data_IF_497817001670
#
_entry.id   IF_497817001670
#
_cell.length_a   1.000
_cell.length_b   1.000
_cell.length_c   1.000
_cell.angle_alpha   90.00
_cell.angle_beta   90.00
_cell.angle_gamma   90.00
#
_symmetry.space_group_name_H-M   'P 1'
#
loop_
_entity.id
_entity.type
_entity.pdbx_description
1 polymer ?
#
# COMPACT_ATOMS: atom_id res chain seq x y z
N UNK A 1 -35.02 2.70 -0.50
CA UNK A 1 -33.68 3.31 0.01
C UNK A 1 -32.82 2.05 1.23
N UNK A 2 -33.21 1.45 1.61
CA UNK A 2 -32.49 0.56 2.95
C UNK A 2 -31.40 -0.23 1.51
N UNK A 3 -31.73 -0.68 0.35
CA UNK A 3 -30.61 -1.30 -0.49
C UNK A 3 -29.29 0.13 -0.28
N UNK A 4 -29.63 1.22 -0.98
CA UNK A 4 -28.83 2.27 -1.19
C UNK A 4 -27.88 2.52 0.32
N UNK A 5 -28.66 2.61 1.09
CA UNK A 5 -27.86 3.18 2.87
C UNK A 5 -27.19 1.50 2.73
N UNK A 6 -27.45 0.57 2.57
CA UNK A 6 -26.21 -0.29 2.95
C UNK A 6 -25.00 -0.70 2.00
N UNK A 7 -25.33 -0.22 0.57
CA UNK A 7 -24.25 -0.25 -0.11
C UNK A 7 -23.18 1.10 0.36
N UNK A 8 -23.51 2.09 0.99
CA UNK A 8 -22.78 2.94 1.39
C UNK A 8 -22.31 2.31 2.74
N UNK A 9 -23.16 2.10 3.63
CA UNK A 9 -22.12 1.32 4.87
C UNK A 9 -20.90 0.35 3.97
N UNK A 10 -21.42 -0.74 3.17
CA UNK A 10 -20.35 -1.30 2.77
C UNK A 10 -19.00 -0.79 2.32
N UNK A 11 -19.62 0.52 1.39
CA UNK A 11 -18.36 1.14 0.93
C UNK A 11 -16.93 1.62 1.90
N UNK A 12 -17.88 1.93 2.82
CA UNK A 12 -17.35 2.77 4.49
C UNK A 12 -16.73 1.83 5.28
N UNK A 13 -17.61 0.57 5.19
CA UNK A 13 -16.47 -0.49 6.10
C UNK A 13 -15.41 -1.06 5.29
N UNK A 14 -15.74 -1.32 3.43
CA UNK A 14 -14.35 -1.71 3.23
C UNK A 14 -13.16 -0.79 3.33
N UNK A 15 -13.48 0.35 3.07
CA UNK A 15 -12.38 1.54 3.65
C UNK A 15 -11.82 1.59 5.17
N UNK A 16 -12.45 1.35 6.06
CA UNK A 16 -12.08 1.48 7.24
C UNK A 16 -11.49 0.24 7.32
N UNK A 17 -11.98 -1.03 7.80
CA UNK A 17 -11.40 -2.23 7.63
C UNK A 17 -10.19 -2.26 7.13
N UNK A 18 -9.60 -2.01 5.92
CA UNK A 18 -8.56 -2.19 5.16
C UNK A 18 -7.54 -1.74 5.49
N UNK A 19 -8.23 0.12 6.00
CA UNK A 19 -6.66 1.31 6.74
C UNK A 19 -6.57 0.80 7.83
N UNK A 20 -7.46 0.16 8.82
CA UNK A 20 -7.26 -0.43 10.04
C UNK A 20 -6.32 -1.79 10.22
N UNK A 21 -6.82 -2.32 9.11
CA UNK A 21 -5.64 -3.64 9.55
C UNK A 21 -4.56 -3.51 9.16
N UNK A 22 -4.32 -2.68 7.88
CA UNK A 22 -2.87 -2.43 6.69
C UNK A 22 -2.18 -1.48 8.42
N UNK A 23 -2.91 -0.61 8.64
CA UNK A 23 -1.95 0.60 9.90
C UNK A 23 -1.50 -0.11 11.43
N UNK A 24 -2.94 -1.01 11.35
CA UNK A 24 -2.48 -1.94 12.90
C UNK A 24 -1.41 -2.62 12.37
N UNK A 25 -1.37 -3.85 11.52
CA UNK A 25 0.06 -4.68 10.81
C UNK A 25 1.54 -4.05 11.17
N UNK A 26 1.45 -2.79 10.22
CA UNK A 26 2.50 -1.95 9.86
C UNK A 26 2.69 -1.46 11.26
N UNK A 27 1.83 -0.85 11.88
CA UNK A 27 2.02 -0.07 13.46
C UNK A 27 2.80 -1.17 14.60
N UNK A 28 2.10 -3.08 14.42
CA UNK A 28 2.98 -3.23 15.44
C UNK A 28 4.38 -4.04 14.94
N UNK A 29 4.56 -3.86 13.48
CA UNK A 29 5.96 -3.94 13.54
C UNK A 29 6.58 -3.22 13.52
N UNK A 30 6.11 -2.33 13.08
CA UNK A 30 6.80 -0.70 13.94
C UNK A 30 7.31 -0.22 14.78
N UNK A 31 6.35 -1.04 16.18
CA UNK A 31 6.38 -0.97 17.61
C UNK A 31 7.45 -1.72 17.96
N UNK A 32 7.38 -2.80 17.22
CA UNK A 32 8.28 -3.81 17.77
C UNK A 32 10.12 -3.79 17.41
N UNK A 33 10.21 -3.32 16.16
CA UNK A 33 11.61 -3.09 15.86
C UNK A 33 12.32 -1.98 16.32
N UNK A 34 10.99 -0.60 16.38
CA UNK A 34 11.78 0.32 17.34
C UNK A 34 11.88 0.13 18.44
N UNK A 35 11.20 -0.50 19.38
CA UNK A 35 11.50 -1.13 20.98
C UNK A 35 13.07 -2.14 21.01
N UNK A 36 12.71 -2.72 20.21
CA UNK A 36 14.56 -2.82 19.97
C UNK A 36 15.32 -2.61 19.69
N UNK A 37 15.53 -1.49 18.69
CA UNK A 37 16.20 -0.62 18.23
C UNK A 37 16.72 0.25 20.33
N UNK A 38 15.63 0.52 20.47
CA UNK A 38 15.65 1.18 22.09
C UNK A 38 16.21 0.87 23.26
N UNK A 39 16.18 -0.78 23.11
CA UNK A 39 16.97 -1.42 24.27
C UNK A 39 18.26 -1.78 23.63
N UNK A 40 18.92 -1.95 21.89
CA UNK A 40 20.08 -2.20 21.86
C UNK A 40 20.77 -0.76 21.81
N UNK A 41 20.40 0.57 21.41
CA UNK A 41 20.92 1.83 21.37
C UNK A 41 21.20 2.18 23.42
N UNK A 42 20.21 1.47 24.07
CA UNK A 42 20.52 2.25 25.10
C UNK A 42 19.58 3.99 25.52
N UNK A 43 19.09 4.66 24.67
CA UNK A 43 18.60 5.98 24.21
C UNK A 43 17.29 6.34 24.78
N UNK A 44 16.79 6.85 24.38
CA UNK A 44 15.56 7.68 24.41
C UNK A 44 14.49 6.65 24.18
N UNK A 45 13.13 6.32 24.72
CA UNK A 45 12.10 5.59 24.25
C UNK A 45 11.43 5.77 22.45
N UNK A 46 11.90 5.22 21.30
CA UNK A 46 12.07 5.59 19.88
C UNK A 46 10.46 5.27 20.02
N UNK A 47 10.08 4.29 20.73
CA UNK A 47 8.24 3.56 20.47
C UNK A 47 7.52 5.05 20.61
N UNK A 48 7.79 5.68 21.39
CA UNK A 48 6.74 7.03 21.16
C UNK A 48 6.82 7.90 19.56
N UNK A 49 7.57 7.20 18.53
CA UNK A 49 7.67 7.87 17.54
C UNK A 49 6.76 6.34 16.45
N UNK A 50 5.71 5.78 16.95
CA UNK A 50 5.73 4.35 16.04
C UNK A 50 4.52 4.76 15.68
N UNK A 51 3.38 5.96 15.96
CA UNK A 51 2.21 5.71 15.48
C UNK A 51 2.99 7.22 14.47
N UNK A 52 3.55 7.84 14.37
CA UNK A 52 3.66 8.50 13.19
C UNK A 52 4.31 8.39 12.04
N UNK A 53 5.39 7.53 12.24
CA UNK A 53 6.28 6.69 11.16
C UNK A 53 5.30 5.28 10.79
N UNK A 54 4.06 5.12 11.36
CA UNK A 54 3.31 4.15 10.64
C UNK A 54 2.60 4.36 9.37
N UNK A 55 1.77 5.94 10.18
CA UNK A 55 1.37 6.87 9.28
C UNK A 55 1.88 7.48 8.16
N UNK A 56 3.00 8.11 8.16
CA UNK A 56 4.24 8.28 6.86
C UNK A 56 4.35 6.63 6.53
N UNK A 57 4.39 5.66 6.59
CA UNK A 57 4.81 4.49 5.97
C UNK A 57 3.16 4.14 5.56
N UNK A 58 2.27 4.51 5.73
CA UNK A 58 0.98 4.38 5.01
C UNK A 58 1.19 5.16 4.00
N UNK A 59 0.91 6.81 4.13
CA UNK A 59 1.46 7.50 3.02
C UNK A 59 2.27 7.54 2.09
N UNK A 60 3.58 6.56 2.43
CA UNK A 60 4.64 6.35 1.28
C UNK A 60 4.32 5.27 0.29
N UNK A 61 3.23 3.97 1.14
CA UNK A 61 2.85 2.94 0.56
C UNK A 61 1.99 3.46 -0.67
N UNK A 62 1.22 4.52 -0.34
CA UNK A 62 0.18 5.59 -1.43
C UNK A 62 1.05 6.40 -2.29
N UNK A 63 2.61 6.66 -2.25
CA UNK A 63 3.61 6.98 -3.28
C UNK A 63 3.81 8.53 -2.89
N UNK A 64 3.35 9.26 -1.11
CA UNK A 64 4.09 10.27 -0.62
C UNK A 64 4.81 10.12 0.29
N UNK A 65 5.90 10.75 -0.29
CA UNK A 65 7.10 10.51 0.40
C UNK A 65 7.23 11.69 1.76
N UNK A 66 8.21 11.14 2.53
CA UNK A 66 8.66 12.39 3.81
C UNK A 66 9.96 12.39 3.91
N UNK A 67 9.96 13.59 4.82
CA UNK A 67 11.56 14.46 5.08
C UNK A 67 11.95 14.40 6.87
N UNK A 68 13.07 14.56 7.00
CA UNK A 68 13.28 14.82 8.24
C UNK A 68 14.87 15.60 8.28
N UNK A 69 15.45 16.25 8.83
CA UNK A 69 16.28 16.76 9.12
C UNK A 69 17.62 16.02 8.58
N UNK A 70 17.75 14.70 8.92
CA UNK A 70 18.88 13.70 7.92
C UNK A 70 18.76 13.28 7.11
N UNK A 71 17.16 12.98 6.08
CA UNK A 71 17.10 12.67 5.42
C UNK A 71 15.85 12.51 4.56
N UNK A 72 15.67 12.25 3.36
CA UNK A 72 14.62 12.20 2.48
C UNK A 72 14.13 11.13 1.86
N UNK A 73 13.10 10.54 2.37
CA UNK A 73 12.42 9.09 1.90
C UNK A 73 11.32 9.35 0.70
N UNK A 74 11.65 9.39 -0.63
CA UNK A 74 10.97 9.09 -1.42
C UNK A 74 10.27 8.30 -2.41
N UNK A 75 11.44 6.75 -2.20
CA UNK A 75 11.04 5.87 -2.76
C UNK A 75 9.61 5.03 -2.30
N UNK A 76 9.02 4.98 -2.97
CA UNK A 76 7.58 4.13 -2.82
C UNK A 76 8.41 2.87 -3.20
N UNK A 77 7.74 2.14 -1.80
CA UNK A 77 7.89 0.61 -0.89
C UNK A 77 6.55 -0.10 -1.96
N UNK A 78 7.08 -0.53 -3.40
CA UNK A 78 6.16 -1.24 -4.40
C UNK A 78 5.48 -2.60 -3.74
N UNK A 79 6.30 -3.43 -3.27
CA UNK A 79 5.15 -4.14 -2.06
C UNK A 79 4.52 -4.39 -1.26
N UNK A 80 4.55 -3.27 -0.51
CA UNK A 80 3.81 -2.48 0.35
C UNK A 80 2.20 -1.77 -0.36
N UNK A 81 2.84 -1.44 -1.17
CA UNK A 81 1.49 -0.61 -2.36
C UNK A 81 1.02 -1.65 -3.31
N UNK A 82 1.33 -2.73 -3.81
CA UNK A 82 0.22 -3.91 -3.86
C UNK A 82 0.19 -4.58 -3.06
N UNK A 83 0.51 -4.74 -1.80
CA UNK A 83 -0.37 -5.47 -0.51
C UNK A 83 -1.33 -4.86 0.13
N UNK A 84 -1.11 -2.77 -0.47
CA UNK A 84 -2.09 -2.28 0.37
C UNK A 84 -3.32 -2.30 -1.25
N UNK A 85 -3.15 -2.21 -1.69
CA UNK A 85 -4.12 -2.42 -3.15
C UNK A 85 -5.10 -3.90 -2.98
N UNK A 86 -4.02 -5.21 -2.83
CA UNK A 86 -4.86 -5.70 -2.58
C UNK A 86 -5.43 -5.99 -1.89
N UNK A 87 -5.03 -5.39 -0.38
CA UNK A 87 -5.96 -5.77 1.03
C UNK A 87 -7.35 -4.64 0.69
N UNK A 88 -7.35 -3.91 -0.06
CA UNK A 88 -8.35 -2.90 -0.16
C UNK A 88 -9.66 -3.76 -1.11
N UNK A 89 -9.01 -4.82 -2.47
CA UNK A 89 -9.41 -5.20 -3.34
C UNK A 89 -10.44 -5.84 -2.57
N UNK A 90 -9.52 -7.22 -1.75
CA UNK A 90 -10.05 -8.17 -0.98
C UNK A 90 -11.26 -7.68 0.11
N UNK A 91 -11.09 -6.67 0.57
CA UNK A 91 -12.22 -6.33 1.64
C UNK A 91 -13.43 -5.61 0.68
N UNK A 92 -13.32 -4.91 -0.48
CA UNK A 92 -14.13 -4.30 -1.29
C UNK A 92 -15.04 -5.69 -1.81
N UNK A 93 -14.36 -6.69 -2.32
CA UNK A 93 -14.77 -8.08 -2.51
C UNK A 93 -15.37 -8.50 -1.65
N UNK A 94 -14.87 -8.65 -0.23
CA UNK A 94 -15.42 -9.42 1.07
C UNK A 94 -17.18 -8.63 1.15
N UNK A 95 -17.26 -7.30 1.46
CA UNK A 95 -18.26 -6.55 1.54
C UNK A 95 -19.20 -6.55 0.61
N UNK A 96 -18.98 -7.28 -0.81
CA UNK A 96 -19.82 -7.03 -2.21
C UNK A 96 -20.10 -5.86 -2.09
N UNK A 97 -19.33 -4.16 -1.83
CA UNK A 97 -18.84 -3.04 -2.32
C UNK A 97 -19.05 -3.16 -3.76
N UNK A 98 -19.80 -3.43 -5.02
CA UNK A 98 -19.34 -3.35 -6.18
C UNK A 98 -19.98 -2.61 -6.74
N UNK A 99 -21.24 -1.64 -5.78
CA UNK A 99 -21.78 -0.05 -6.74
C UNK A 99 -20.98 1.02 -6.13
N UNK A 100 -21.67 1.72 -7.45
CA UNK A 100 -20.71 3.05 -7.56
C UNK A 100 -21.20 3.70 -5.99
N UNK A 101 -22.10 3.96 -5.86
CA UNK A 101 -22.51 4.23 -4.37
C UNK A 101 -21.48 4.23 -3.36
N UNK A 102 -21.11 2.39 -3.23
CA UNK A 102 -20.04 2.18 -2.17
C UNK A 102 -18.75 2.43 -2.86
N UNK A 103 -18.16 2.96 -4.13
CA UNK A 103 -17.21 3.64 -4.30
C UNK A 103 -17.01 5.00 -3.77
N UNK A 104 -18.40 6.05 -4.16
CA UNK A 104 -17.99 7.08 -3.73
C UNK A 104 -17.75 7.41 -2.25
N UNK A 105 -18.59 6.53 -1.26
CA UNK A 105 -18.63 6.52 0.23
C UNK A 105 -16.83 5.80 0.84
N UNK A 106 -16.96 4.73 0.30
CA UNK A 106 -15.60 4.47 0.38
C UNK A 106 -14.22 5.00 0.07
N UNK A 107 -14.69 5.95 -1.17
CA UNK A 107 -13.53 6.79 -1.44
C UNK A 107 -13.32 8.28 -0.42
N UNK A 108 -14.83 8.79 -0.29
CA UNK A 108 -14.62 10.04 0.61
C UNK A 108 -13.84 9.10 2.09
N UNK A 109 -14.45 7.87 2.69
CA UNK A 109 -13.77 7.57 3.65
C UNK A 109 -12.55 7.40 3.59
N UNK A 110 -11.66 7.01 2.51
CA UNK A 110 -10.23 6.54 2.31
C UNK A 110 -9.86 8.11 2.11
N UNK A 111 -10.01 9.09 1.63
CA UNK A 111 -9.22 10.10 1.88
C UNK A 111 -9.35 11.02 2.67
N UNK A 112 -10.97 11.02 4.31
CA UNK A 112 -10.41 11.43 5.32
C UNK A 112 -9.47 11.22 6.09
N UNK A 113 -9.70 9.65 5.88
CA UNK A 113 -8.52 9.10 6.89
C UNK A 113 -6.95 9.36 6.41
N UNK A 114 -6.66 9.75 5.23
CA UNK A 114 -5.39 9.93 4.58
C UNK A 114 -5.43 11.55 4.84
N UNK A 115 -6.05 12.32 4.64
CA UNK A 115 -6.28 13.58 5.16
C UNK A 115 -5.69 13.50 6.66
N UNK A 116 -6.19 12.69 7.56
CA UNK A 116 -5.49 13.22 8.80
C UNK A 116 -4.68 12.48 9.10
N UNK A 117 -4.29 11.68 8.20
CA UNK A 117 -2.58 10.98 8.65
C UNK A 117 -1.80 11.61 8.07
N UNK A 118 -1.89 12.78 6.55
CA UNK A 118 -0.97 13.33 6.15
C UNK A 118 -0.74 15.02 7.30
N UNK A 119 -1.97 15.44 7.73
CA UNK A 119 -2.05 16.48 9.07
C UNK A 119 -1.49 15.97 10.31
N UNK A 120 -1.24 14.82 10.97
CA UNK A 120 -0.76 14.46 11.61
C UNK A 120 1.03 14.36 11.17
N UNK A 121 1.53 13.47 10.62
CA UNK A 121 2.66 13.56 9.84
C UNK A 121 3.18 14.79 9.59
N UNK A 122 2.42 15.42 9.20
CA UNK A 122 3.35 16.90 8.75
C UNK A 122 3.93 18.15 9.88
N UNK A 123 3.35 17.17 11.29
CA UNK A 123 3.27 18.00 12.57
C UNK A 123 4.76 17.65 12.87
N UNK A 124 4.97 16.47 12.79
CA UNK A 124 6.04 15.51 13.17
C UNK A 124 6.91 15.24 11.95
N UNK A 125 6.80 15.33 11.04
CA UNK A 125 7.65 14.95 10.18
C UNK A 125 7.32 15.37 8.73
N UNK A 126 8.30 16.29 8.06
CA UNK A 126 8.21 17.31 6.59
C UNK A 126 7.63 16.60 5.55
N UNK A 127 6.44 16.58 5.50
CA UNK A 127 5.89 15.59 4.17
C UNK A 127 6.46 16.46 2.54
N UNK A 128 6.95 15.82 1.40
CA UNK A 128 7.63 16.03 0.50
C UNK A 128 6.35 16.58 -0.67
N UNK A 129 5.15 16.33 -0.49
CA UNK A 129 3.94 16.59 -1.68
C UNK A 129 3.27 17.32 -0.26
N UNK A 130 2.57 18.32 -1.46
CA UNK A 130 1.19 19.25 -0.98
C UNK A 130 -0.08 18.31 -0.30
N UNK A 131 -0.73 18.79 0.09
CA UNK A 131 -2.12 17.85 0.99
C UNK A 131 -2.76 17.46 -0.22
N UNK A 132 -3.15 18.46 -1.29
CA UNK A 132 -3.93 18.21 -1.94
C UNK A 132 -3.39 16.99 -3.49
N UNK A 133 -2.48 16.44 -3.45
CA UNK A 133 -1.58 16.08 -4.29
C UNK A 133 -1.42 14.50 -3.27
N UNK A 134 -1.18 14.36 -2.03
CA UNK A 134 -1.50 13.48 -1.65
C UNK A 134 -3.40 12.99 -1.87
N UNK A 135 -3.70 13.46 -1.33
CA UNK A 135 -5.28 12.94 -1.44
C UNK A 135 -5.80 12.53 -2.92
N UNK A 136 -4.83 13.01 -3.99
CA UNK A 136 -5.00 12.57 -5.69
C UNK A 136 -3.97 11.12 -5.40
N UNK A 137 -2.93 11.57 -5.15
CA UNK A 137 -2.34 9.95 -5.17
C UNK A 137 -3.54 8.52 -4.44
N UNK A 138 -3.64 9.22 -3.01
CA UNK A 138 -4.54 8.56 -2.33
C UNK A 138 -5.61 8.05 -2.81
N UNK A 139 -6.23 8.31 -3.83
CA UNK A 139 -7.59 8.69 -4.43
C UNK A 139 -7.38 7.53 -6.08
N UNK A 140 -6.16 7.67 -6.66
CA UNK A 140 -5.45 6.70 -7.64
C UNK A 140 -5.42 5.63 -6.70
N UNK A 141 -4.93 5.17 -5.61
CA UNK A 141 -4.50 4.13 -4.97
C UNK A 141 -5.60 3.25 -4.93
N UNK A 142 -6.71 4.42 -3.98
CA UNK A 142 -8.10 3.22 -3.47
C UNK A 142 -9.19 2.94 -5.32
N UNK A 143 -8.70 3.42 -6.12
CA UNK A 143 -9.62 3.63 -7.36
C UNK A 143 -8.70 2.51 -8.23
N UNK A 144 -7.55 2.10 -7.91
CA UNK A 144 -6.87 0.88 -8.62
C UNK A 144 -7.62 0.00 -8.03
N UNK A 145 -7.43 -0.51 -6.80
CA UNK A 145 -8.01 -1.21 -6.22
C UNK A 145 -9.81 -1.74 -6.08
N UNK A 146 -10.43 -0.60 -6.42
CA UNK A 146 -11.77 -0.72 -6.58
C UNK A 146 -12.05 -1.40 -7.77
N UNK A 147 -11.20 -1.01 -9.18
CA UNK A 147 -11.28 -1.40 -10.18
C UNK A 147 -11.11 -3.09 -10.14
N UNK A 148 -10.12 -3.63 -9.39
CA UNK A 148 -9.39 -4.40 -9.29
C UNK A 148 -10.54 -5.61 -8.84
N UNK A 149 -11.35 -4.86 -7.92
CA UNK A 149 -12.22 -6.04 -7.41
C UNK A 149 -13.63 -5.93 -7.52
N UNK A 150 -13.98 -4.98 -8.62
CA UNK A 150 -15.17 -4.51 -9.59
C UNK A 150 -15.32 -5.07 -10.63
N UNK A 151 -14.60 -5.00 -11.50
CA UNK A 151 -14.09 -5.39 -12.51
C UNK A 151 -14.45 -6.72 -13.15
N UNK A 152 -13.25 -7.81 -12.31
CA UNK A 152 -14.30 -8.91 -12.45
C UNK A 152 -15.52 -9.64 -12.07
N UNK A 153 -16.07 -9.14 -11.90
CA UNK A 153 -17.50 -9.58 -11.57
C UNK A 153 -18.65 -9.03 -12.45
N UNK A 154 -18.08 -7.83 -13.26
CA UNK A 154 -18.87 -7.53 -14.46
C UNK A 154 -19.24 -8.64 -15.72
N UNK A 155 -20.24 -8.86 -16.19
CA UNK A 155 -20.55 -9.68 -17.32
C UNK A 155 -19.59 -9.50 -18.40
N UNK A 156 -19.51 -8.10 -18.85
CA UNK A 156 -18.75 -7.55 -20.30
C UNK A 156 -17.38 -7.71 -20.07
N UNK A 157 -17.07 -8.14 -18.50
CA UNK A 157 -15.28 -8.12 -18.47
C UNK A 157 -15.01 -9.47 -18.52
N UNK A 158 -15.96 -10.06 -17.79
CA UNK A 158 -15.62 -11.83 -18.37
C UNK A 158 -15.90 -12.20 -19.82
N UNK A 159 -16.89 -12.03 -20.35
CA UNK A 159 -16.76 -11.92 -22.17
C UNK A 159 -16.07 -11.15 -22.46
N UNK A 160 -15.22 -10.20 -22.02
CA UNK A 160 -13.89 -9.68 -22.87
C UNK A 160 -12.61 -10.33 -22.32
N UNK A 161 -12.55 -10.79 -21.07
CA UNK A 161 -11.39 -11.70 -20.87
C UNK A 161 -11.76 -13.35 -21.76
N UNK A 162 -12.89 -13.76 -21.90
CA UNK A 162 -13.31 -15.17 -22.60
C UNK A 162 -12.94 -14.79 -24.33
N UNK A 163 -13.82 -14.16 -24.65
CA UNK A 163 -12.74 -13.71 -26.24
C UNK A 163 -11.66 -13.10 -26.01
N UNK A 164 -10.77 -12.38 -24.80
CA UNK A 164 -9.18 -12.05 -25.53
C UNK A 164 -8.42 -13.23 -25.02
N UNK A 165 -8.65 -14.20 -24.34
CA UNK A 165 -8.52 -15.96 -24.19
C UNK A 165 -8.49 -16.68 -25.14
N UNK A 166 -9.74 -16.88 -26.47
CA UNK A 166 -9.82 -16.98 -27.36
C UNK A 166 -9.17 -16.81 -28.41
N UNK A 167 -8.63 -15.38 -28.38
CA UNK A 167 -7.75 -14.60 -29.39
C UNK A 167 -6.22 -14.60 -28.98
N UNK A 168 -5.55 -15.19 -27.99
CA UNK A 168 -4.36 -15.08 -27.10
C UNK A 168 -3.93 -16.64 -27.55
N UNK A 169 -3.04 -16.78 -28.32
CA UNK A 169 -2.34 -17.86 -28.86
C UNK A 169 -1.65 -18.26 -27.62
N UNK A 170 -1.22 -19.73 -27.52
CA UNK A 170 -0.32 -20.44 -26.67
C UNK A 170 1.11 -19.82 -26.98
N UNK A 171 1.69 -19.51 -27.92
CA UNK A 171 2.84 -18.74 -27.78
C UNK A 171 3.25 -17.52 -27.11
N UNK A 172 2.28 -16.87 -27.35
CA UNK A 172 1.87 -15.34 -26.28
C UNK A 172 2.00 -15.66 -24.77
N UNK A 173 1.35 -16.56 -24.33
CA UNK A 173 0.73 -16.84 -23.15
C UNK A 173 2.18 -17.62 -22.92
N UNK A 174 3.02 -18.56 -23.55
CA UNK A 174 4.48 -18.78 -23.21
C UNK A 174 5.26 -17.89 -23.02
N UNK A 175 5.50 -17.15 -24.41
CA UNK A 175 6.59 -16.15 -24.00
C UNK A 175 6.08 -14.68 -22.75
N UNK A 176 4.68 -14.92 -22.33
CA UNK A 176 4.59 -13.65 -20.92
C UNK A 176 5.10 -14.90 -19.78
N UNK A 177 4.63 -16.24 -19.71
CA UNK A 177 4.82 -16.49 -18.77
C UNK A 177 6.67 -17.15 -18.08
N UNK A 178 7.39 -16.74 -19.51
CA UNK A 178 8.79 -17.00 -19.68
C UNK A 178 9.16 -15.31 -19.04
N UNK A 179 8.47 -14.42 -19.62
CA UNK A 179 8.69 -13.22 -19.36
C UNK A 179 8.80 -12.95 -17.72
N UNK A 180 7.92 -13.40 -17.42
CA UNK A 180 7.76 -13.16 -15.78
C UNK A 180 8.59 -14.19 -14.90
N UNK A 181 8.90 -15.11 -15.01
CA UNK A 181 9.77 -15.83 -14.54
C UNK A 181 11.30 -15.39 -14.73
N UNK A 182 11.69 -14.55 -15.76
CA UNK A 182 12.78 -13.56 -15.74
C UNK A 182 12.68 -12.44 -14.66
N UNK A 183 11.82 -11.87 -15.31
CA UNK A 183 11.73 -10.93 -14.19
C UNK A 183 11.80 -10.79 -12.94
N UNK A 184 11.06 -12.18 -12.09
CA UNK A 184 11.14 -12.65 -10.68
C UNK A 184 12.61 -13.02 -10.55
N UNK A 185 13.41 -13.56 -11.76
CA UNK A 185 14.54 -14.42 -11.36
C UNK A 185 15.84 -13.03 -11.42
N UNK A 186 15.66 -11.56 -12.05
CA UNK A 186 16.52 -10.69 -12.31
C UNK A 186 15.84 -9.81 -10.77
N UNK A 187 14.87 -9.78 -10.23
CA UNK A 187 14.39 -9.06 -8.74
C UNK A 187 15.22 -9.88 -7.88
N UNK A 188 14.98 -11.34 -7.98
CA UNK A 188 15.62 -12.00 -6.75
C UNK A 188 16.69 -11.75 -6.84
N UNK A 189 17.88 -11.94 -8.15
CA UNK A 189 19.31 -12.01 -8.06
C UNK A 189 19.50 -10.59 -7.33
N UNK A 190 19.07 -9.51 -8.00
CA UNK A 190 19.01 -8.35 -7.55
C UNK A 190 18.90 -7.72 -6.04
N UNK A 191 17.62 -8.56 -5.48
CA UNK A 191 18.20 -8.41 -4.32
C UNK A 191 19.01 -9.02 -3.38
N UNK A 192 19.30 -10.24 -3.94
CA UNK A 192 20.32 -11.34 -3.09
C UNK A 192 21.78 -10.24 -3.22
N UNK A 193 22.15 -9.48 -4.29
CA UNK A 193 23.30 -8.92 -4.32
C UNK A 193 23.38 -7.33 -3.34
N UNK A 194 22.21 -7.03 -3.33
CA UNK A 194 21.48 -5.55 -2.74
C UNK A 194 21.70 -6.14 -0.71
N UNK A 195 21.22 -7.64 -0.67
CA UNK A 195 21.26 -7.80 1.05
C UNK A 195 22.69 -8.20 1.32
N UNK A 196 23.29 -8.67 0.40
CA UNK A 196 25.17 -8.89 0.37
C UNK A 196 25.41 -7.59 0.75
N UNK A 197 25.63 -6.90 -0.04
CA UNK A 197 26.40 -5.58 -0.05
C UNK A 197 25.64 -4.80 1.37
N UNK A 198 24.64 -4.81 1.71
CA UNK A 198 23.97 -4.37 3.51
C UNK A 198 24.87 -4.83 4.12
N UNK A 199 25.13 -6.54 4.39
CA UNK A 199 25.53 -7.09 5.18
C UNK A 199 26.47 -6.56 5.08
N UNK A 200 27.80 -6.64 3.68
CA UNK A 200 28.98 -6.54 4.05
C UNK A 200 29.31 -5.38 5.20
N UNK A 201 28.46 -4.20 4.57
CA UNK A 201 28.46 -2.78 4.90
C UNK A 201 28.85 -2.98 6.58
N UNK A 202 27.55 -3.25 6.56
CA UNK A 202 26.84 -3.58 8.01
C UNK A 202 27.97 -4.79 8.60
N UNK A 203 28.95 -5.61 8.56
CA UNK A 203 29.59 -6.10 9.18
C UNK A 203 30.88 -5.51 9.28
N UNK A 204 31.72 -4.52 7.71
CA UNK A 204 32.24 -3.80 7.87
C UNK A 204 32.45 -2.35 8.61
N UNK A 205 31.26 -1.93 9.29
CA UNK A 205 31.12 -0.59 9.81
C UNK A 205 30.89 -1.14 11.19
N UNK A 206 30.83 -2.04 11.63
CA UNK A 206 31.00 -2.83 13.14
C UNK A 206 32.53 -3.18 13.74
N UNK A 207 33.59 -2.88 12.41
CA UNK A 207 35.00 -3.15 12.83
C UNK A 207 35.84 -1.67 12.21
N UNK A 208 34.74 -0.72 12.94
CA UNK A 208 35.85 0.33 12.53
C UNK A 208 35.03 1.36 13.89
#
# INVERSE_FOLDING_TARGET
>A
MKDRIRQWVRGAAAALVSMTIYAIALGCYIALMLLVISMEEGGDNLTAGTTNLTQAIVLLSEGSGFSTDSFTLTITPLLLTVLLIWLIATCIARFKAFAVHSYVVGLVVWLAINAVFASSVQVSLSLVDEQWMILLKSAATFTVAYLGAALPQSSRVKAAIAWMREQVSEQVVRCLKSGVILAFAILAINLLIGLITVITWTVRNHAA
#
